data_IF_996697959123
#
_entry.id   IF_996697959123
#
_cell.length_a   1.000
_cell.length_b   1.000
_cell.length_c   1.000
_cell.angle_alpha   90.00
_cell.angle_beta   90.00
_cell.angle_gamma   90.00
#
_symmetry.space_group_name_H-M   'P 1'
#
loop_
_entity.id
_entity.type
_entity.pdbx_description
1 polymer ?
#
# COMPACT_ATOMS: atom_id res chain seq x y z
N UNK A 1 -22.59 1.15 4.12
CA UNK A 1 -21.93 0.32 4.18
C UNK A 1 -20.70 1.45 3.50
N UNK A 2 -19.60 1.76 4.02
CA UNK A 2 -18.63 2.54 3.53
C UNK A 2 -17.53 1.98 2.63
N UNK A 3 -16.73 2.20 1.94
CA UNK A 3 -16.11 1.59 1.13
C UNK A 3 -14.67 2.68 1.04
N UNK A 4 -13.47 2.10 0.82
CA UNK A 4 -12.29 2.58 0.51
C UNK A 4 -12.60 3.14 -0.88
N UNK A 5 -12.22 4.81 -1.36
CA UNK A 5 -12.33 5.10 -2.55
C UNK A 5 -11.32 4.82 -3.82
N UNK A 6 -12.04 4.34 -4.77
CA UNK A 6 -11.67 3.60 -6.07
C UNK A 6 -10.76 4.48 -6.81
N UNK A 7 -10.01 4.06 -7.30
CA UNK A 7 -9.42 4.50 -8.70
C UNK A 7 -9.46 3.82 -9.45
N UNK A 8 -10.12 3.92 -10.85
CA UNK A 8 -10.41 3.42 -12.01
C UNK A 8 -9.76 3.68 -13.43
N UNK A 9 -9.05 4.58 -13.54
CA UNK A 9 -8.05 5.05 -14.45
C UNK A 9 -6.90 5.67 -14.40
N UNK A 10 -6.03 5.17 -14.71
CA UNK A 10 -4.49 5.88 -15.17
C UNK A 10 -4.92 7.29 -14.25
N UNK A 11 -5.17 7.98 -15.43
CA UNK A 11 -5.38 9.82 -15.13
C UNK A 11 -5.58 10.09 -13.58
N UNK A 12 -6.30 9.27 -13.09
CA UNK A 12 -7.17 9.21 -11.79
C UNK A 12 -5.98 9.19 -10.81
N UNK A 13 -5.10 7.86 -10.98
CA UNK A 13 -3.72 7.57 -10.21
C UNK A 13 -2.76 8.53 -10.13
N UNK A 14 -2.49 9.28 -11.40
CA UNK A 14 -1.30 10.16 -11.73
C UNK A 14 -2.23 11.33 -10.67
N UNK A 15 -3.12 12.12 -10.98
CA UNK A 15 -3.81 13.16 -10.22
C UNK A 15 -3.51 12.76 -8.98
N UNK A 16 -4.19 11.78 -8.08
CA UNK A 16 -3.63 11.52 -7.01
C UNK A 16 -2.21 11.35 -6.09
N UNK A 17 -1.73 10.75 -7.24
CA UNK A 17 0.09 10.91 -7.40
C UNK A 17 0.44 12.91 -6.97
N UNK A 18 -0.26 13.33 -7.79
CA UNK A 18 -0.01 14.85 -8.19
C UNK A 18 -0.11 15.90 -6.73
N UNK A 19 -1.53 15.35 -6.40
CA UNK A 19 -2.62 15.98 -5.51
C UNK A 19 -2.71 15.95 -4.30
N UNK A 20 -2.20 14.65 -3.43
CA UNK A 20 -1.74 14.65 -2.48
C UNK A 20 -0.46 14.68 -1.96
N UNK A 21 -0.92 16.01 -1.20
CA UNK A 21 0.59 16.87 -0.63
C UNK A 21 0.24 16.38 1.04
N UNK A 22 1.55 16.64 1.53
CA UNK A 22 2.12 16.37 2.94
C UNK A 22 1.44 15.00 3.78
N UNK A 23 0.50 14.57 2.73
CA UNK A 23 0.47 12.84 3.57
C UNK A 23 0.94 11.50 2.53
N UNK A 24 0.75 10.73 3.59
CA UNK A 24 1.03 9.21 2.73
C UNK A 24 0.03 9.06 1.63
N UNK A 25 0.22 9.36 0.29
CA UNK A 25 -0.83 8.06 -0.95
C UNK A 25 -0.27 7.16 -0.56
N UNK A 26 -1.40 5.66 -0.22
CA UNK A 26 -1.40 4.58 -0.07
C UNK A 26 -1.97 4.32 -1.35
N UNK A 27 -1.63 3.36 -2.12
CA UNK A 27 -2.08 2.59 -3.22
C UNK A 27 -2.34 1.42 -3.21
N UNK A 28 -3.67 0.62 -2.69
CA UNK A 28 -3.70 -1.04 -2.50
C UNK A 28 -4.56 -1.24 -3.82
N UNK A 29 -2.81 -2.06 -4.98
CA UNK A 29 -3.50 -2.62 -6.09
C UNK A 29 -4.04 -4.42 -5.65
N UNK A 30 -5.29 -4.28 -6.16
CA UNK A 30 -5.94 -5.61 -5.75
C UNK A 30 -7.44 -6.13 -7.10
N UNK A 31 -8.07 -6.78 -6.22
CA UNK A 31 -9.23 -7.38 -6.63
C UNK A 31 -10.25 -7.52 -5.63
N UNK A 32 -11.50 -6.72 -5.81
CA UNK A 32 -12.43 -6.81 -4.70
C UNK A 32 -12.87 -8.15 -3.93
N UNK A 33 -13.00 -8.91 -4.98
CA UNK A 33 -13.64 -10.57 -4.15
C UNK A 33 -12.12 -11.65 -3.84
N UNK A 34 -11.08 -11.10 -3.94
CA UNK A 34 -9.56 -11.67 -3.29
C UNK A 34 -9.74 -11.70 -2.10
N UNK A 35 -9.70 -12.72 -0.87
CA UNK A 35 -9.92 -12.77 1.03
C UNK A 35 -8.68 -11.56 0.80
N UNK A 36 -7.48 -11.63 0.85
CA UNK A 36 -6.48 -11.00 1.22
C UNK A 36 -6.61 -9.13 1.02
N UNK A 37 -7.12 -8.98 -0.11
CA UNK A 37 -7.56 -7.76 -0.74
C UNK A 37 -8.49 -7.51 0.41
N UNK A 38 -10.19 -8.15 0.71
CA UNK A 38 -10.99 -8.11 1.35
C UNK A 38 -10.86 -7.52 2.99
N UNK A 39 -9.22 -8.44 3.73
CA UNK A 39 -8.84 -8.33 4.42
C UNK A 39 -8.19 -7.09 5.10
N UNK A 40 -7.50 -6.56 3.99
CA UNK A 40 -6.79 -5.67 3.88
C UNK A 40 -7.43 -4.34 3.45
N UNK A 41 -8.58 -4.48 3.19
CA UNK A 41 -9.36 -3.47 2.52
C UNK A 41 -10.42 -3.03 4.03
N UNK A 42 -10.73 -4.34 4.83
CA UNK A 42 -11.30 -4.07 6.14
C UNK A 42 -9.98 -3.35 7.32
N UNK A 43 -9.05 -3.89 6.98
CA UNK A 43 -8.01 -2.43 7.90
C UNK A 43 -8.18 -1.40 7.84
N UNK A 44 -7.46 -0.72 6.28
CA UNK A 44 -7.20 0.05 6.00
C UNK A 44 -8.76 1.25 6.15
N UNK A 45 -9.85 0.60 6.07
CA UNK A 45 -11.27 0.96 6.46
C UNK A 45 -11.37 1.62 7.74
N UNK A 46 -11.57 0.35 8.94
CA UNK A 46 -11.49 0.63 10.07
C UNK A 46 -10.08 1.96 10.88
N UNK A 47 -9.48 2.33 9.59
CA UNK A 47 -8.09 2.99 10.15
C UNK A 47 -7.95 4.37 9.38
N UNK A 48 -8.84 4.39 8.57
CA UNK A 48 -8.87 5.50 7.23
C UNK A 48 -8.92 6.62 8.27
N UNK A 49 -10.04 7.03 9.22
CA UNK A 49 -10.29 8.42 9.89
C UNK A 49 -9.21 8.45 10.89
N UNK A 50 -8.78 7.35 11.34
CA UNK A 50 -7.70 7.78 12.03
C UNK A 50 -6.47 8.43 11.45
N UNK A 51 -6.25 7.76 10.05
CA UNK A 51 -5.18 8.34 9.93
C UNK A 51 -5.14 8.93 8.80
N UNK A 52 -6.09 9.87 8.69
CA UNK A 52 -6.76 11.17 7.69
C UNK A 52 -5.76 12.36 7.34
N UNK A 53 -5.30 12.65 8.91
CA UNK A 53 -3.71 13.48 9.41
C UNK A 53 -2.86 13.53 8.16
N UNK A 54 -2.41 11.87 8.76
CA UNK A 54 -1.08 11.56 8.31
C UNK A 54 -1.19 10.82 6.22
N UNK A 55 -2.44 10.20 6.35
CA UNK A 55 -2.31 9.29 4.94
C UNK A 55 -3.54 9.67 4.42
N UNK A 56 -4.00 9.62 3.00
CA UNK A 56 -5.32 9.47 1.90
C UNK A 56 -5.00 7.83 1.43
N UNK A 57 -5.87 7.21 1.37
CA UNK A 57 -5.95 5.93 0.92
C UNK A 57 -6.69 5.33 -0.33
N UNK A 58 -6.05 4.55 -0.83
CA UNK A 58 -7.22 4.26 -2.14
C UNK A 58 -7.02 2.85 -2.81
N UNK A 59 -7.94 2.42 -3.00
CA UNK A 59 -7.99 1.14 -3.61
C UNK A 59 -8.16 1.07 -5.38
N UNK A 60 -7.54 0.16 -6.04
CA UNK A 60 -6.87 0.11 -7.21
C UNK A 60 -7.68 -2.04 -7.72
N UNK A 61 -8.34 -1.92 -8.99
CA UNK A 61 -8.82 -2.99 -9.10
C UNK A 61 -7.58 -3.11 -10.20
N UNK A 62 -6.87 -3.97 -10.34
CA UNK A 62 -5.74 -4.47 -11.32
C UNK A 62 -6.19 -4.68 -12.77
N UNK A 63 -7.37 -5.22 -12.85
CA UNK A 63 -8.25 -5.32 -13.96
C UNK A 63 -8.37 -4.04 -14.89
N UNK A 64 -8.96 -3.10 -13.94
CA UNK A 64 -9.35 -1.54 -14.26
C UNK A 64 -8.00 -0.90 -15.46
N UNK A 65 -6.88 -1.18 -14.38
CA UNK A 65 -5.93 -0.10 -15.36
C UNK A 65 -4.58 -1.49 -15.41
N UNK A 66 -5.00 -2.04 -16.35
CA UNK A 66 -3.56 -2.86 -16.61
C UNK A 66 -2.64 -2.39 -17.17
N UNK A 67 -2.25 -1.52 -17.69
CA UNK A 67 -1.14 -0.47 -18.26
C UNK A 67 0.19 0.14 -16.52
N UNK A 68 -1.04 0.45 -15.94
CA UNK A 68 -0.53 0.48 -14.34
C UNK A 68 -0.07 -0.89 -13.78
N UNK A 69 -0.81 -1.93 -13.53
CA UNK A 69 -0.28 -3.07 -13.20
C UNK A 69 0.92 -3.20 -13.52
N UNK A 70 0.80 -3.51 -14.91
CA UNK A 70 2.40 -3.51 -15.46
C UNK A 70 3.71 -2.83 -14.62
N UNK A 71 3.53 -1.29 -14.94
CA UNK A 71 4.24 -0.43 -14.52
C UNK A 71 4.80 -0.63 -13.24
N UNK A 72 4.20 -1.02 -12.15
CA UNK A 72 4.57 -1.40 -10.80
C UNK A 72 4.74 -2.64 -10.79
N UNK A 73 5.10 -3.45 -11.81
CA UNK A 73 4.87 -5.04 -11.43
C UNK A 73 3.96 -5.62 -10.51
N UNK A 74 2.89 -5.51 -10.40
CA UNK A 74 1.96 -6.24 -9.74
C UNK A 74 1.59 -8.20 -9.93
N UNK A 75 2.82 -8.37 -10.22
CA UNK A 75 2.52 -10.02 -9.82
C UNK A 75 1.53 -11.03 -8.68
N UNK A 76 1.67 -10.31 -7.89
CA UNK A 76 0.90 -10.34 -7.09
C UNK A 76 0.04 -9.39 -6.17
N UNK A 77 -1.43 -10.17 -5.34
CA UNK A 77 -2.14 -9.13 -4.88
C UNK A 77 -2.81 -9.51 -3.44
N UNK A 78 -3.02 -8.84 -2.47
CA UNK A 78 -2.47 -7.23 -2.63
C UNK A 78 -1.51 -6.56 -2.54
N UNK A 79 -1.34 -5.89 -3.46
CA UNK A 79 0.32 -5.23 -3.50
C UNK A 79 -0.08 -3.91 -2.86
N UNK A 80 0.79 -2.93 -2.11
CA UNK A 80 0.56 -1.71 -1.39
C UNK A 80 1.62 -0.71 -1.83
N UNK A 81 1.27 0.18 -2.51
CA UNK A 81 2.47 1.00 -2.98
C UNK A 81 2.20 2.86 -2.15
N UNK A 82 3.62 3.35 -1.35
CA UNK A 82 3.32 4.14 -0.54
C UNK A 82 4.16 5.83 -2.11
N UNK A 83 3.38 6.84 -1.81
CA UNK A 83 3.89 8.05 -2.08
C UNK A 83 3.86 9.46 -1.02
N UNK A 84 4.91 10.24 -1.33
CA UNK A 84 4.65 11.13 -0.28
C UNK A 84 5.39 12.60 -1.04
N UNK A 85 4.29 13.57 -1.48
CA UNK A 85 4.91 14.53 -2.36
C UNK A 85 5.14 14.53 -3.47
N UNK A 86 4.47 13.39 -4.54
CA UNK A 86 4.73 12.80 -5.59
C UNK A 86 6.08 11.72 -5.46
N UNK A 87 6.80 11.92 -4.95
CA UNK A 87 7.99 10.85 -4.59
C UNK A 87 7.05 9.42 -4.05
N UNK A 88 7.63 8.35 -4.59
CA UNK A 88 7.79 6.58 -4.45
C UNK A 88 8.60 6.83 -3.07
N UNK A 89 7.79 6.20 -2.07
CA UNK A 89 8.38 6.15 -0.79
C UNK A 89 8.77 4.24 -0.71
N UNK A 90 9.96 3.81 -0.70
CA UNK A 90 10.51 1.93 -1.42
C UNK A 90 10.60 2.36 0.85
N UNK A 91 9.85 0.65 1.05
CA UNK A 91 9.40 0.14 2.17
C UNK A 91 10.91 -1.14 2.02
N UNK A 92 11.77 -1.01 3.06
CA UNK A 92 12.70 -1.83 3.04
C UNK A 92 12.48 -2.75 4.16
N UNK A 93 12.27 -3.91 4.41
CA UNK A 93 11.79 -5.34 4.81
C UNK A 93 12.55 -5.92 4.94
N UNK A 94 13.64 -6.01 4.76
CA UNK A 94 14.57 -7.23 3.75
C UNK A 94 14.32 -7.92 3.05
N UNK A 95 13.60 -7.69 1.92
CA UNK A 95 12.67 -8.94 0.76
C UNK A 95 13.70 -7.51 -0.56
N UNK A 96 13.82 -8.79 -1.31
CA UNK A 96 14.27 -7.92 -2.65
C UNK A 96 13.87 -6.84 -2.96
N UNK A 97 12.43 -6.95 -3.35
CA UNK A 97 11.53 -5.54 -3.49
C UNK A 97 10.97 -4.85 -2.54
N UNK A 98 11.69 -3.40 -2.51
CA UNK A 98 11.00 -2.48 -1.64
C UNK A 98 10.18 -1.71 -2.50
N UNK A 99 9.83 -1.51 -3.49
CA UNK A 99 8.83 -0.36 -4.04
C UNK A 99 7.40 -0.84 -3.74
N UNK A 100 6.76 -2.10 -3.10
CA UNK A 100 5.77 -2.14 -2.88
C UNK A 100 5.50 -3.17 -1.37
N UNK A 101 4.60 -2.89 -0.77
CA UNK A 101 4.41 -4.01 0.24
C UNK A 101 3.60 -5.15 -0.33
N UNK A 102 3.67 -6.48 -0.27
CA UNK A 102 2.88 -7.28 -0.66
C UNK A 102 2.38 -7.95 0.14
N UNK A 103 1.29 -8.47 0.05
CA UNK A 103 0.54 -9.36 0.65
C UNK A 103 -0.60 -9.16 1.95
N UNK A 104 -1.68 -9.48 2.65
CA UNK A 104 -2.16 -8.66 3.26
C UNK A 104 -1.60 -8.27 4.61
N UNK A 105 -2.35 -7.26 4.95
CA UNK A 105 -2.27 -6.54 6.88
C UNK A 105 -2.22 -7.80 7.64
N UNK A 106 -1.40 -7.86 8.87
CA UNK A 106 -2.25 -9.01 9.54
C UNK A 106 -3.16 -7.93 11.09
N UNK A 107 -2.79 -7.56 11.07
CA UNK A 107 -3.39 -6.10 12.43
C UNK A 107 -3.63 -4.54 11.86
N UNK A 108 -4.18 -4.59 12.41
CA UNK A 108 -4.74 -2.82 12.08
C UNK A 108 -3.39 -2.23 12.72
N UNK A 109 -2.55 -2.41 13.83
CA UNK A 109 -1.34 -1.59 14.38
C UNK A 109 0.08 -1.51 13.40
N UNK A 110 -0.39 -2.97 12.79
CA UNK A 110 0.72 -3.09 11.89
C UNK A 110 0.82 -2.15 10.64
N UNK A 111 -0.31 -2.07 10.27
CA UNK A 111 -0.84 -0.59 9.21
C UNK A 111 -0.31 1.03 9.47
N UNK A 112 -0.75 1.03 10.74
CA UNK A 112 -0.94 1.83 11.93
C UNK A 112 0.48 2.22 11.44
N UNK A 113 1.14 1.52 12.14
CA UNK A 113 2.67 1.95 12.57
C UNK A 113 3.45 2.01 11.52
N UNK A 114 3.13 1.13 10.33
CA UNK A 114 4.08 1.57 9.16
C UNK A 114 3.41 2.68 8.34
N UNK A 115 2.41 3.36 8.41
CA UNK A 115 1.69 4.59 7.85
C UNK A 115 2.54 5.81 8.51
N UNK A 116 2.57 5.63 9.78
CA UNK A 116 3.48 6.92 10.72
C UNK A 116 4.74 6.74 10.43
N UNK A 117 5.24 5.63 10.67
CA UNK A 117 7.19 5.84 10.42
C UNK A 117 7.41 6.17 8.77
N UNK A 118 6.43 6.20 7.87
CA UNK A 118 6.63 6.42 7.01
C UNK A 118 6.44 8.11 6.46
N UNK A 119 5.55 8.42 7.48
CA UNK A 119 5.04 9.84 7.31
C UNK A 119 5.84 10.60 7.64
N UNK A 120 6.63 10.25 9.23
CA UNK A 120 7.76 11.03 9.30
C UNK A 120 8.80 11.04 9.17
N UNK A 121 9.13 9.65 8.34
CA UNK A 121 10.39 9.41 7.67
C UNK A 121 10.14 10.65 6.34
N UNK A 122 9.69 10.42 5.30
CA UNK A 122 9.34 10.96 4.38
C UNK A 122 8.84 12.77 4.46
N UNK A 123 8.06 13.18 5.70
CA UNK A 123 8.09 14.37 5.89
C UNK A 123 9.83 14.83 5.81
N UNK A 124 10.34 13.83 6.23
CA UNK A 124 11.84 14.92 6.86
C UNK A 124 12.85 14.23 5.71
N UNK A 125 12.19 13.99 4.06
CA UNK A 125 12.89 14.01 2.75
C UNK A 125 13.24 12.63 2.66
N UNK A 126 13.04 11.83 3.60
CA UNK A 126 13.48 10.19 2.81
C UNK A 126 12.55 9.58 1.90
N UNK A 127 13.50 8.87 1.02
CA UNK A 127 12.68 7.90 0.02
C UNK A 127 12.54 6.46 0.15
N UNK A 128 13.04 6.09 1.22
CA UNK A 128 13.39 4.72 1.58
C UNK A 128 13.40 4.44 3.10
N UNK A 129 12.33 3.76 3.59
CA UNK A 129 11.72 3.45 5.09
C UNK A 129 11.61 2.45 5.54
N UNK A 130 12.81 2.19 6.74
CA UNK A 130 12.80 1.10 7.32
C UNK A 130 11.07 0.31 7.96
N UNK A 131 10.54 -0.82 7.69
CA UNK A 131 9.36 -1.32 7.83
C UNK A 131 9.71 -1.49 9.35
N UNK A 132 8.45 -1.36 10.20
CA UNK A 132 8.66 -1.34 11.56
C UNK A 132 7.87 -2.73 12.27
N UNK A 133 7.10 -3.50 10.45
CA UNK A 133 6.54 -4.89 10.93
C UNK A 133 7.64 -6.05 10.86
N UNK A 134 7.37 -6.57 11.82
CA UNK A 134 8.15 -7.83 11.84
C UNK A 134 8.28 -8.65 10.81
N UNK A 135 9.26 -8.83 10.16
CA UNK A 135 9.35 -9.48 8.91
C UNK A 135 8.71 -11.11 8.37
N UNK A 136 8.47 -11.87 9.58
CA UNK A 136 7.79 -12.69 9.83
C UNK A 136 6.37 -12.24 9.11
N UNK A 137 5.97 -11.61 9.71
CA UNK A 137 4.37 -11.04 9.80
C UNK A 137 4.65 -10.71 7.79
N UNK A 138 5.29 -9.96 7.16
CA UNK A 138 5.11 -9.38 6.37
C UNK A 138 5.94 -11.26 5.15
N UNK A 139 5.66 -12.09 5.68
CA UNK A 139 6.71 -12.96 4.74
C UNK A 139 5.71 -13.83 4.06
N UNK A 140 4.21 -13.09 3.49
CA UNK A 140 3.38 -14.09 2.27
C UNK A 140 3.88 -14.44 1.43
N UNK A 141 5.43 -13.95 0.77
CA UNK A 141 6.12 -14.76 0.04
C UNK A 141 6.70 -16.27 0.29
N UNK A 142 7.39 -16.22 1.69
CA UNK A 142 7.91 -17.25 2.47
C UNK A 142 7.18 -18.70 2.41
N UNK A 143 6.02 -18.34 2.60
CA UNK A 143 4.60 -19.55 2.68
C UNK A 143 4.40 -19.85 1.43
N UNK A 144 4.24 -19.18 0.27
CA UNK A 144 3.89 -19.35 -0.97
C UNK A 144 4.80 -20.14 -1.64
N UNK A 145 6.49 -20.12 -1.32
CA UNK A 145 6.92 -21.07 -1.80
C UNK A 145 8.03 -22.23 -1.25
N UNK A 146 7.02 -22.10 -0.13
CA UNK A 146 7.50 -23.63 0.58
C UNK A 146 6.92 -24.87 0.32
N UNK A 147 6.06 -24.53 -0.99
CA UNK A 147 5.41 -26.20 -1.51
C UNK A 147 5.99 -26.60 -2.64
N UNK A 148 7.26 -26.19 -2.85
CA UNK A 148 8.25 -26.89 -4.10
C UNK A 148 9.35 -27.60 -3.34
#
# INVERSE_FOLDING_TARGET
MNFLRQLKAKDEIDDAIKSVKQRVLVLRFGKDDEIGCMQTDDIMLRTEELLSEMATIYTINVKDVPACSSYYDITHIPSTVFYFNEKQIKINSGMPDNTKVVGPFQTKQDFIDLVEVIYRGASRGKCVIKSPIDRRRMSYYDKLHKGY
#
